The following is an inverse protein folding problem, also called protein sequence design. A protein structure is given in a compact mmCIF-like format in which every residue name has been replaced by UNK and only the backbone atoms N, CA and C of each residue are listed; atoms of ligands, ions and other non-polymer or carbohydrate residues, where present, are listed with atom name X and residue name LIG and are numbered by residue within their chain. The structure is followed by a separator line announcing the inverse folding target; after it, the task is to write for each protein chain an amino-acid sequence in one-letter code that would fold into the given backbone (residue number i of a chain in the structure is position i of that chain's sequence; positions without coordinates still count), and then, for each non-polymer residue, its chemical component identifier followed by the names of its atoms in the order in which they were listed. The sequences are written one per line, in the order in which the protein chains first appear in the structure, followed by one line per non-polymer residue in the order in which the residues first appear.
data_IF_993690203392
#
_entry.id   IF_993690203392
#
_cell.length_a   1.000
_cell.length_b   1.000
_cell.length_c   1.000
_cell.angle_alpha   90.00
_cell.angle_beta   90.00
_cell.angle_gamma   90.00
#
_symmetry.space_group_name_H-M   'P 1'
#
loop_
_entity.id
_entity.type
_entity.pdbx_description
1 polymer ?
#
# COMPACT_ATOMS: atom_id res chain seq x y z
N UNK A 1 16.29 -9.57 -4.24
CA UNK A 1 16.69 -10.25 -5.61
C UNK A 1 15.11 -10.83 -6.15
N UNK A 2 14.78 -10.27 -7.28
CA UNK A 2 13.64 -10.29 -7.50
C UNK A 2 13.87 -11.21 -9.23
N UNK A 3 13.30 -12.45 -9.27
CA UNK A 3 12.53 -13.21 -10.48
C UNK A 3 11.35 -13.75 -10.63
N UNK A 4 11.14 -13.88 -11.65
CA UNK A 4 11.40 -13.32 -13.13
C UNK A 4 11.06 -11.75 -13.37
N UNK A 5 11.68 -11.34 -14.10
CA UNK A 5 11.43 -9.71 -14.60
C UNK A 5 10.63 -9.47 -15.09
N UNK A 6 10.12 -8.34 -14.88
CA UNK A 6 8.72 -8.16 -16.13
C UNK A 6 8.00 -6.72 -16.29
N UNK A 7 8.13 -6.04 -17.31
CA UNK A 7 8.12 -4.18 -17.06
C UNK A 7 6.95 -4.06 -16.34
N UNK A 8 5.89 -4.50 -15.94
CA UNK A 8 4.84 -4.28 -14.95
C UNK A 8 5.28 -4.04 -13.57
N UNK A 9 6.37 -4.86 -13.54
CA UNK A 9 7.18 -5.22 -11.75
C UNK A 9 8.31 -3.90 -12.36
N UNK A 10 9.10 -3.44 -13.33
CA UNK A 10 10.04 -2.48 -13.32
C UNK A 10 8.50 -1.07 -13.21
N UNK A 11 7.99 -0.82 -14.16
CA UNK A 11 6.98 0.23 -13.57
C UNK A 11 6.76 0.31 -12.39
N UNK A 12 6.16 -0.78 -11.73
CA UNK A 12 5.25 -0.66 -10.00
C UNK A 12 6.82 -0.35 -9.71
N UNK A 13 8.08 -0.81 -9.81
CA UNK A 13 9.17 -0.65 -8.98
C UNK A 13 9.47 0.71 -8.62
N UNK A 14 9.25 1.73 -10.05
CA UNK A 14 9.50 2.67 -10.01
C UNK A 14 8.53 3.63 -9.43
N UNK A 15 7.05 3.42 -9.64
CA UNK A 15 6.09 4.25 -8.61
C UNK A 15 6.48 4.19 -7.14
N UNK A 16 7.02 2.87 -6.32
CA UNK A 16 7.60 2.45 -5.40
C UNK A 16 9.00 3.37 -5.19
N UNK A 17 9.70 4.07 -5.75
CA UNK A 17 10.87 4.55 -5.85
C UNK A 17 10.21 6.12 -5.67
N UNK A 18 9.80 6.61 -6.52
CA UNK A 18 8.96 8.19 -6.94
C UNK A 18 7.88 8.66 -5.18
N UNK A 19 7.60 7.28 -4.81
CA UNK A 19 6.99 7.80 -3.39
C UNK A 19 7.95 7.75 -1.88
N UNK A 20 9.45 6.95 -2.37
CA UNK A 20 10.38 6.97 -1.53
C UNK A 20 10.09 5.52 -0.72
N UNK A 21 9.50 4.28 -0.87
CA UNK A 21 9.52 3.29 -0.02
C UNK A 21 11.13 2.04 -0.27
N UNK A 22 11.30 2.39 -1.25
CA UNK A 22 13.03 1.95 -2.14
C UNK A 22 14.01 2.79 -2.50
N UNK A 23 15.20 2.26 -2.38
CA UNK A 23 16.23 2.65 -3.20
C UNK A 23 16.28 2.86 -4.22
N UNK A 24 17.40 2.43 -4.54
CA UNK A 24 18.25 1.98 -6.17
C UNK A 24 17.77 0.65 -6.06
N UNK A 25 17.21 0.50 -7.87
CA UNK A 25 17.41 -0.53 -8.14
C UNK A 25 17.96 -0.97 -9.41
N UNK A 26 18.50 -2.16 -9.74
CA UNK A 26 19.56 -2.33 -10.76
C UNK A 26 18.45 -3.17 -11.26
N UNK A 27 18.34 -3.18 -12.87
CA UNK A 27 17.95 -4.52 -14.13
C UNK A 27 19.16 -5.36 -14.43
N UNK A 28 19.20 -6.73 -14.13
CA UNK A 28 20.74 -7.08 -14.76
C UNK A 28 19.79 -8.30 -16.03
N UNK A 29 19.81 -8.09 -17.06
CA UNK A 29 20.04 -9.10 -17.99
C UNK A 29 20.56 -10.55 -17.93
N UNK A 30 19.79 -11.57 -18.08
CA UNK A 30 20.70 -12.83 -17.45
C UNK A 30 20.27 -13.81 -19.33
N UNK A 31 19.40 -12.95 -20.19
CA UNK A 31 19.12 -13.31 -21.35
C UNK A 31 18.15 -14.28 -21.53
N UNK A 32 17.67 -14.74 -20.13
CA UNK A 32 16.33 -15.83 -19.53
C UNK A 32 15.12 -15.09 -19.41
N UNK A 33 15.09 -14.35 -17.90
CA UNK A 33 13.88 -14.11 -17.63
C UNK A 33 14.26 -12.75 -16.72
N UNK A 34 15.76 -12.16 -17.16
CA UNK A 34 16.33 -11.17 -16.16
C UNK A 34 15.99 -11.01 -14.46
N UNK A 35 17.05 -10.43 -14.01
CA UNK A 35 16.81 -9.98 -12.91
C UNK A 35 16.69 -8.53 -12.22
N UNK A 36 15.94 -8.41 -11.03
CA UNK A 36 16.05 -7.04 -10.53
C UNK A 36 16.77 -7.16 -9.01
N UNK A 37 17.26 -6.30 -9.32
CA UNK A 37 18.00 -5.77 -7.54
C UNK A 37 17.46 -4.96 -7.25
N UNK A 38 16.91 -5.19 -5.60
CA UNK A 38 16.71 -4.00 -5.10
C UNK A 38 16.67 -3.08 -3.65
N UNK A 39 17.52 -1.82 -3.73
CA UNK A 39 17.76 -1.76 -2.33
C UNK A 39 16.34 -1.55 -1.60
N UNK A 40 16.32 -1.92 -0.43
CA UNK A 40 15.42 -1.66 0.70
C UNK A 40 15.90 -0.80 1.41
N UNK A 41 15.19 -0.10 1.88
CA UNK A 41 15.45 1.51 2.99
C UNK A 41 14.63 1.22 4.50
N UNK A 42 13.96 -0.23 4.32
CA UNK A 42 13.22 -0.60 5.45
C UNK A 42 12.07 -0.15 6.29
N UNK A 43 11.37 1.23 5.04
CA UNK A 43 10.25 1.77 5.31
C UNK A 43 9.34 0.96 4.71
N UNK A 44 8.73 -0.56 3.86
CA UNK A 44 8.36 -1.21 3.34
C UNK A 44 8.01 -1.92 4.52
N UNK A 45 6.16 -2.24 4.90
CA UNK A 45 5.93 -3.26 5.60
C UNK A 45 5.08 -4.38 5.07
N UNK A 46 4.25 -3.91 3.77
CA UNK A 46 3.35 -5.18 2.97
C UNK A 46 3.24 -3.92 1.79
N UNK A 47 3.77 -4.87 0.77
CA UNK A 47 3.03 -5.03 -0.76
C UNK A 47 2.56 -6.11 -1.01
N UNK A 48 1.52 -5.95 -2.03
CA UNK A 48 0.52 -7.21 -2.14
C UNK A 48 0.45 -6.95 -3.68
N UNK A 49 -0.74 -7.87 -4.76
CA UNK A 49 -0.73 -7.40 -5.65
C UNK A 49 -1.81 -7.86 -5.47
N UNK A 50 -2.84 -7.43 -6.20
CA UNK A 50 -4.82 -7.69 -6.46
C UNK A 50 -4.50 -8.39 -7.49
N UNK A 51 -5.61 -9.90 -7.08
CA UNK A 51 -6.07 -11.05 -8.01
C UNK A 51 -7.27 -11.66 -7.59
N UNK A 52 -7.84 -11.29 -8.54
CA UNK A 52 -7.82 -10.70 -9.55
C UNK A 52 -7.96 -9.20 -10.07
N UNK A 53 -7.49 -8.69 -10.89
CA UNK A 53 -7.48 -7.39 -11.44
C UNK A 53 -8.84 -6.68 -11.79
N UNK A 54 -9.27 -6.46 -10.47
CA UNK A 54 -10.62 -5.28 -10.72
C UNK A 54 -10.55 -4.40 -11.60
N UNK A 55 -11.73 -4.05 -12.69
CA UNK A 55 -11.97 -2.67 -12.91
C UNK A 55 -12.16 -2.04 -12.05
N UNK A 56 -11.40 -0.50 -12.16
CA UNK A 56 -12.27 0.67 -11.05
C UNK A 56 -12.45 1.98 -11.69
N UNK A 57 -13.62 2.44 -11.67
CA UNK A 57 -13.60 3.90 -11.59
C UNK A 57 -13.53 4.98 -11.22
N UNK A 58 -12.68 6.06 -11.79
CA UNK A 58 -12.77 7.18 -10.45
C UNK A 58 -13.56 7.36 -9.45
N UNK A 59 -15.01 6.94 -9.43
CA UNK A 59 -15.70 7.49 -8.31
C UNK A 59 -15.44 6.01 -7.92
N UNK A 60 -14.83 5.06 -7.58
CA UNK A 60 -14.90 4.06 -6.76
C UNK A 60 -13.44 3.81 -5.96
N UNK A 61 -12.14 4.70 -6.67
CA UNK A 61 -10.80 4.93 -5.94
C UNK A 61 -11.18 5.04 -4.37
N UNK A 62 -11.86 5.73 -3.87
CA UNK A 62 -11.94 6.35 -2.72
C UNK A 62 -12.61 4.30 -1.70
N UNK A 63 -13.55 4.12 -2.10
CA UNK A 63 -14.16 3.07 -2.05
C UNK A 63 -12.97 1.98 -1.70
N UNK A 64 -12.31 1.55 -3.01
CA UNK A 64 -10.73 0.76 -3.25
C UNK A 64 -9.97 0.91 -1.96
N UNK A 65 -9.55 2.32 -1.68
CA UNK A 65 -8.80 3.42 -0.78
C UNK A 65 -9.13 2.76 0.83
N UNK A 66 -10.35 2.81 1.03
CA UNK A 66 -10.55 2.65 2.72
C UNK A 66 -10.80 0.99 3.04
N UNK A 67 -10.64 0.33 1.57
CA UNK A 67 -11.11 -0.91 2.12
C UNK A 67 -9.69 -2.05 2.30
N UNK A 68 -8.44 -1.43 1.08
CA UNK A 68 -6.91 -2.22 1.50
C UNK A 68 -6.16 -1.24 2.29
N UNK A 69 -5.83 0.17 2.19
CA UNK A 69 -5.63 0.37 3.37
C UNK A 69 -6.00 0.79 4.94
N UNK A 70 -4.80 0.63 5.71
CA UNK A 70 -5.40 0.90 6.89
C UNK A 70 -5.40 2.25 7.53
N UNK A 71 -5.26 3.88 6.44
CA UNK A 71 -5.79 4.87 6.61
C UNK A 71 -6.29 5.41 5.14
N UNK A 72 -6.72 6.46 4.96
CA UNK A 72 -6.27 7.31 3.75
C UNK A 72 -5.33 8.33 3.39
N UNK A 73 -4.92 8.77 4.56
CA UNK A 73 -3.56 9.51 4.76
C UNK A 73 -2.05 8.22 4.25
N UNK A 74 -2.30 7.09 4.59
CA UNK A 74 -1.09 6.18 4.51
C UNK A 74 -1.35 4.63 3.62
N UNK A 75 -0.63 5.34 2.87
CA UNK A 75 -0.21 4.30 1.66
C UNK A 75 -0.73 4.53 -0.02
N UNK A 76 -0.09 3.60 -0.80
CA UNK A 76 -0.79 3.84 -2.07
C UNK A 76 -1.54 2.55 -2.39
N UNK A 77 -1.97 2.91 -3.21
CA UNK A 77 -2.71 1.71 -4.53
C UNK A 77 -2.41 2.36 -5.91
N UNK A 78 -1.79 1.13 -6.53
CA UNK A 78 -1.56 1.12 -7.41
C UNK A 78 -2.18 0.58 -8.71
N UNK A 79 -3.01 1.44 -9.88
CA UNK A 79 -3.68 1.52 -10.92
C UNK A 79 -3.28 1.12 -12.43
N UNK A 80 -3.50 0.15 -13.34
CA UNK A 80 -2.94 0.46 -14.57
C UNK A 80 -4.34 1.25 -15.28
N UNK A 81 -3.70 2.43 -15.48
CA UNK A 81 -4.60 3.20 -16.51
C UNK A 81 -4.32 3.24 -18.02
N UNK A 82 -5.38 3.56 -19.09
CA UNK A 82 -4.66 3.84 -20.37
C UNK A 82 -3.78 4.70 -20.26
N UNK A 83 -2.84 5.67 -19.53
CA UNK A 83 -1.91 6.05 -19.66
C UNK A 83 -0.82 6.08 -19.04
N UNK A 84 -1.10 4.32 -18.54
CA UNK A 84 -0.05 3.97 -18.12
C UNK A 84 -0.23 3.74 -16.59
N UNK A 85 0.84 3.07 -15.65
CA UNK A 85 0.62 2.74 -14.14
C UNK A 85 1.00 3.34 -13.58
N UNK A 86 0.28 3.72 -12.67
CA UNK A 86 0.21 4.87 -11.89
C UNK A 86 -0.74 4.71 -9.95
N UNK A 87 0.05 5.55 -9.46
CA UNK A 87 -0.84 5.98 -8.12
C UNK A 87 -2.10 6.36 -8.18
N UNK A 88 -2.91 6.07 -7.47
CA UNK A 88 -4.41 6.82 -7.00
C UNK A 88 -4.88 7.89 -6.98
N UNK A 89 -3.93 8.41 -6.81
CA UNK A 89 -3.70 10.34 -6.27
C UNK A 89 -4.06 10.55 -8.04
N UNK A 90 -2.67 10.27 -8.35
CA UNK A 90 -2.23 10.88 -9.64
C UNK A 90 -3.33 10.24 -10.98
N UNK A 91 -4.19 9.21 -10.62
CA UNK A 91 -5.20 8.99 -11.32
C UNK A 91 -7.00 9.77 -11.17
N UNK A 92 -6.91 10.45 -9.95
CA UNK A 92 -7.71 11.08 -9.28
C UNK A 92 -7.64 12.15 -9.86
N UNK A 93 -6.39 13.11 -10.15
CA UNK A 93 -5.93 14.01 -10.35
C UNK A 93 -6.54 14.31 -12.39
N UNK A 94 -5.88 13.10 -12.42
CA UNK A 94 -6.01 12.90 -14.18
C UNK A 94 -7.63 12.70 -14.63
N UNK A 95 -8.27 12.61 -13.90
CA UNK A 95 -10.07 11.80 -13.98
C UNK A 95 -9.79 10.57 -14.55
N UNK A 96 -8.70 9.72 -14.51
CA UNK A 96 -8.63 8.27 -14.84
C UNK A 96 -8.93 7.20 -14.22
N UNK A 97 -9.96 6.14 -14.81
CA UNK A 97 -9.83 5.12 -14.10
C UNK A 97 -8.55 3.51 -14.73
N UNK A 98 -9.13 2.55 -14.30
CA UNK A 98 -8.07 1.50 -14.61
C UNK A 98 -8.74 0.33 -13.90
N UNK A 99 -7.24 -0.80 -14.11
CA UNK A 99 -7.25 -2.12 -12.98
C UNK A 99 -6.81 -1.67 -11.89
N UNK A 100 -6.95 -2.35 -11.03
CA UNK A 100 -6.42 -2.23 -9.47
C UNK A 100 -5.12 -3.69 -10.06
N UNK A 101 -3.88 -3.03 -9.61
CA UNK A 101 -2.64 -4.36 -9.62
C UNK A 101 -2.22 -4.49 -8.22
N UNK A 102 -2.15 -3.48 -7.27
CA UNK A 102 -1.34 -3.77 -5.85
C UNK A 102 -1.83 -2.48 -5.18
N UNK A 103 -0.81 -2.59 -3.83
CA UNK A 103 -1.07 -1.82 -3.37
C UNK A 103 -0.04 -2.04 -1.93
N UNK A 104 1.09 -0.68 -1.97
CA UNK A 104 1.90 -0.77 -1.25
C UNK A 104 1.69 0.39 0.34
N UNK A 105 2.34 -0.05 1.28
CA UNK A 105 1.83 0.93 2.44
C UNK A 105 3.42 0.84 3.38
N UNK A 106 3.50 2.02 4.49
CA UNK A 106 4.20 1.88 5.58
C UNK A 106 3.19 1.97 6.65
N UNK A 107 3.49 0.94 7.79
CA UNK A 107 3.08 0.13 8.89
C UNK A 107 3.33 0.68 9.81
N UNK A 108 4.33 1.93 10.34
CA UNK A 108 4.74 1.95 11.94
C UNK A 108 3.19 1.79 12.86
N UNK A 109 1.99 2.11 12.50
CA UNK A 109 0.92 2.41 13.38
C UNK A 109 -0.10 0.76 13.27
N UNK A 110 0.12 -0.10 12.69
CA UNK A 110 -0.69 -1.10 12.19
C UNK A 110 -0.64 -2.02 13.99
N UNK A 111 -0.35 -1.78 14.74
CA UNK A 111 -0.69 -2.22 15.99
C UNK A 111 -1.77 -2.13 16.84
N UNK A 112 -2.78 -1.42 15.94
CA UNK A 112 -4.01 -0.48 16.64
C UNK A 112 -5.39 -1.22 15.98
N UNK A 113 -5.08 -1.91 15.08
CA UNK A 113 -5.89 -2.69 14.22
C UNK A 113 -6.82 -4.17 15.01
N UNK A 114 -6.20 -4.67 15.83
CA UNK A 114 -6.42 -6.23 16.27
C UNK A 114 -6.83 -6.15 18.15
N UNK A 115 -6.47 -4.85 18.64
CA UNK A 115 -6.72 -4.92 19.76
C UNK A 115 -6.53 -3.32 20.61
N UNK A 116 -8.05 -3.37 20.28
CA UNK A 116 -8.56 -1.90 20.95
C UNK A 116 -10.15 -1.69 20.83
N UNK A 117 -10.75 -2.97 21.16
CA UNK A 117 -12.24 -2.58 21.16
C UNK A 117 -12.61 -3.73 22.48
N UNK A 118 -12.09 -4.77 23.06
CA UNK A 118 -11.83 -5.42 24.32
C UNK A 118 -10.94 -5.03 25.34
N UNK A 119 -10.17 -4.16 24.93
CA UNK A 119 -9.15 -3.93 25.99
C UNK A 119 -9.55 -2.47 26.13
N UNK A 120 -9.84 -1.43 25.48
CA UNK A 120 -10.69 -0.49 26.00
C UNK A 120 -11.98 -0.14 26.81
N UNK A 121 -12.81 -1.49 26.72
CA UNK A 121 -13.75 -1.72 27.34
C UNK A 121 -13.43 -2.11 28.78
N UNK A 122 -12.04 -3.36 28.79
CA UNK A 122 -11.75 -3.32 30.34
C UNK A 122 -11.16 -2.91 30.93
N UNK A 123 -10.30 -1.59 29.96
CA UNK A 123 -9.45 -0.65 30.65
C UNK A 123 -10.91 0.62 31.44
N UNK A 124 -11.64 0.79 30.50
CA UNK A 124 -12.90 1.67 31.06
C UNK A 124 -13.62 0.51 32.39
N UNK A 125 -13.72 -0.50 32.46
CA UNK A 125 -13.88 -1.00 33.88
C UNK A 125 -13.31 -1.06 34.59
N UNK A 126 -12.05 -1.39 34.41
CA UNK A 126 -10.63 -1.11 35.26
C UNK A 126 -11.06 0.44 36.41
N UNK A 127 -10.74 1.27 35.69
CA UNK A 127 -10.88 2.68 35.83
C UNK A 127 -12.29 2.88 36.63
N UNK A 128 -13.77 2.53 36.23
CA UNK A 128 -14.48 2.65 36.78
C UNK A 128 -14.89 1.67 38.28
N UNK A 129 -13.60 0.77 38.44
CA UNK A 129 -13.60 -0.37 39.24
C UNK A 129 -12.50 0.52 40.33
N UNK A 130 -11.75 1.33 39.69
CA UNK A 130 -11.02 1.72 40.97
C UNK A 130 -10.99 3.42 41.38
N UNK A 131 -12.36 3.83 40.93
CA UNK A 131 -13.06 5.32 41.27
C UNK A 131 -12.16 6.48 41.20
N UNK A 132 -11.41 6.63 40.16
CA UNK A 132 -10.34 7.53 39.83
C UNK A 132 -11.36 8.65 39.27
N UNK A 133 -11.82 9.14 39.81
CA UNK A 133 -12.55 10.94 39.44
C UNK A 133 -11.43 11.44 39.01
N UNK A 134 -11.20 11.66 38.13
CA UNK A 134 -10.18 12.55 36.78
C UNK A 134 -10.91 14.08 36.85
N UNK A 135 -10.35 15.26 38.41
CA UNK A 135 -10.87 16.58 37.95
C UNK A 135 -10.28 17.44 37.38
#
# INVERSE_FOLDING_TARGET
MIRPSSKVIIKFLIVMQKHGYIGEFEYVDDHRSGKIVVELNGRLNKCGVISPRFDVGVKEIEGWTARLLPSRQFGYIVLTTSAGIMDHEEARRKNVGGKVLGFFYYAEFVLMREWDLSFAFELSMYFWRIGLQFN
#
